data_IF_791451641520
#
_entry.id   IF_791451641520
#
_cell.length_a   1.000
_cell.length_b   1.000
_cell.length_c   1.000
_cell.angle_alpha   90.00
_cell.angle_beta   90.00
_cell.angle_gamma   90.00
#
_symmetry.space_group_name_H-M   'P 1'
#
loop_
_entity.id
_entity.type
_entity.pdbx_description
1 polymer ?
#
# COMPACT_ATOMS: atom_id res chain seq x y z
N UNK A 1 16.75 27.18 28.45
CA UNK A 1 16.08 27.52 27.54
C UNK A 1 16.79 26.83 26.15
N UNK A 2 18.25 25.92 26.24
CA UNK A 2 18.68 25.62 24.70
C UNK A 2 18.61 24.64 24.64
N UNK A 3 18.62 23.24 25.75
CA UNK A 3 18.47 22.30 26.12
C UNK A 3 17.57 21.24 25.33
N UNK A 4 16.48 21.54 25.65
CA UNK A 4 14.84 20.66 25.01
C UNK A 4 15.00 21.38 23.10
N UNK A 5 15.54 22.72 22.61
CA UNK A 5 15.84 22.79 20.97
C UNK A 5 16.38 21.63 20.57
N UNK A 6 17.81 21.17 21.20
CA UNK A 6 18.75 19.97 20.67
C UNK A 6 18.27 18.63 20.19
N UNK A 7 17.31 18.40 21.50
CA UNK A 7 16.41 17.21 21.69
C UNK A 7 15.60 17.22 20.00
N UNK A 8 14.96 18.47 20.03
CA UNK A 8 14.13 17.77 18.67
C UNK A 8 14.92 17.41 17.47
N UNK A 9 15.98 18.29 17.48
CA UNK A 9 17.23 18.44 16.24
C UNK A 9 17.25 16.60 15.80
N UNK A 10 17.32 15.75 17.11
CA UNK A 10 18.40 14.68 16.86
C UNK A 10 17.38 13.47 16.54
N UNK A 11 15.93 13.80 16.85
CA UNK A 11 14.94 12.68 17.28
C UNK A 11 14.20 12.64 15.58
N UNK A 12 14.57 13.68 14.54
CA UNK A 12 14.00 13.39 13.48
C UNK A 12 12.38 14.12 13.34
N UNK A 13 11.61 14.03 14.48
CA UNK A 13 10.16 14.46 14.99
C UNK A 13 9.82 16.01 14.80
N UNK A 14 10.06 16.27 13.51
CA UNK A 14 9.58 17.70 13.00
C UNK A 14 8.41 17.41 12.33
N UNK A 15 7.63 16.26 12.00
CA UNK A 15 6.46 16.00 11.66
C UNK A 15 5.72 15.86 12.55
N UNK A 16 4.18 16.52 12.86
CA UNK A 16 3.47 16.59 13.41
C UNK A 16 2.49 15.49 13.36
N UNK A 17 1.82 14.78 14.35
CA UNK A 17 0.90 13.75 14.18
C UNK A 17 -0.25 13.86 13.38
N UNK A 18 -0.45 14.69 12.69
CA UNK A 18 -1.46 14.95 11.61
C UNK A 18 -0.61 14.67 10.31
N UNK A 19 0.92 14.88 9.84
CA UNK A 19 1.78 14.67 8.79
C UNK A 19 1.68 13.75 8.57
N UNK A 20 1.77 12.48 9.81
CA UNK A 20 2.16 11.41 9.79
C UNK A 20 0.74 10.60 9.47
N UNK A 21 0.02 10.90 9.77
CA UNK A 21 -1.59 10.18 9.40
C UNK A 21 -1.73 10.53 7.97
N UNK A 22 -1.51 11.90 7.74
CA UNK A 22 -2.01 12.48 6.17
C UNK A 22 -1.37 11.22 5.38
N UNK A 23 0.62 11.07 5.90
CA UNK A 23 1.12 10.45 4.63
C UNK A 23 0.71 9.15 4.98
N UNK A 24 0.81 8.33 5.49
CA UNK A 24 0.20 6.94 5.85
C UNK A 24 -1.59 6.89 4.77
N UNK A 25 -2.43 7.66 4.95
CA UNK A 25 -3.35 7.37 4.28
C UNK A 25 -3.07 7.95 2.96
N UNK A 26 -2.13 8.70 2.37
CA UNK A 26 -1.53 8.79 0.85
C UNK A 26 -0.81 7.14 0.27
N UNK A 27 0.26 6.94 1.19
CA UNK A 27 0.26 5.36 0.88
C UNK A 27 -0.41 4.75 0.50
N UNK A 28 -1.57 4.38 1.59
CA UNK A 28 -2.46 3.79 1.73
C UNK A 28 -3.61 3.55 -0.37
N UNK A 29 -3.76 5.33 0.12
CA UNK A 29 -4.37 5.01 -1.40
C UNK A 29 -3.69 4.75 -2.59
N UNK A 30 -2.30 5.02 -2.92
CA UNK A 30 -1.55 4.61 -3.48
C UNK A 30 -0.95 2.97 -3.88
N UNK A 31 -0.79 2.31 -2.99
CA UNK A 31 -1.08 1.16 -2.94
C UNK A 31 -1.89 0.34 -3.39
N UNK A 32 -3.44 1.20 -3.07
CA UNK A 32 -4.55 0.57 -3.38
C UNK A 32 -5.06 0.75 -4.95
N UNK A 33 -4.21 1.80 -5.28
CA UNK A 33 -4.25 2.25 -6.90
C UNK A 33 -3.35 1.59 -7.71
N UNK A 34 -2.01 0.97 -7.22
CA UNK A 34 -1.08 0.77 -7.85
C UNK A 34 -1.77 -1.04 -7.75
N UNK A 35 -2.21 -1.51 -6.90
CA UNK A 35 -2.77 -3.42 -6.89
C UNK A 35 -4.10 -3.22 -7.45
N UNK A 36 -5.17 -2.44 -7.79
CA UNK A 36 -6.22 -2.32 -8.60
C UNK A 36 -5.58 -2.10 -9.95
N UNK A 37 -5.24 -1.18 -10.81
CA UNK A 37 -4.41 -1.54 -11.82
C UNK A 37 -3.65 -2.72 -12.25
N UNK A 38 -2.57 -2.75 -11.37
CA UNK A 38 -2.33 -4.35 -11.16
C UNK A 38 -3.37 -5.69 -11.41
N UNK A 39 -4.49 -5.87 -10.23
CA UNK A 39 -5.20 -6.95 -10.95
C UNK A 39 -6.20 -7.10 -12.48
N UNK A 40 -6.47 -5.21 -12.79
CA UNK A 40 -7.21 -5.24 -13.76
C UNK A 40 -6.14 -6.13 -15.45
N UNK A 41 -4.83 -5.63 -14.91
CA UNK A 41 -3.77 -6.03 -16.06
C UNK A 41 -3.80 -7.82 -16.01
N UNK A 42 -3.97 -8.17 -14.58
CA UNK A 42 -3.79 -9.90 -14.29
C UNK A 42 -5.11 -10.45 -14.78
N UNK A 43 -6.26 -9.59 -14.90
CA UNK A 43 -7.38 -10.02 -15.32
C UNK A 43 -7.56 -10.34 -16.73
N UNK A 44 -7.27 -8.94 -17.29
CA UNK A 44 -7.40 -9.27 -18.95
C UNK A 44 -5.72 -10.36 -19.62
N UNK A 45 -5.22 -10.45 -18.57
CA UNK A 45 -4.19 -11.81 -19.08
C UNK A 45 -4.34 -13.30 -18.79
N UNK A 46 -5.42 -13.56 -17.77
CA UNK A 46 -6.58 -14.53 -17.32
C UNK A 46 -7.17 -15.04 -18.18
N UNK A 47 -7.87 -13.49 -18.63
CA UNK A 47 -9.29 -13.97 -20.27
C UNK A 47 -8.27 -14.77 -21.05
N UNK A 48 -7.02 -13.83 -21.62
CA UNK A 48 -6.27 -14.12 -22.74
C UNK A 48 -5.74 -15.55 -22.52
N UNK A 49 -5.53 -15.89 -21.35
CA UNK A 49 -4.96 -17.34 -21.28
C UNK A 49 -6.00 -18.28 -21.26
N UNK A 50 -7.34 -18.41 -21.07
CA UNK A 50 -8.78 -19.39 -20.37
C UNK A 50 -8.17 -19.57 -19.10
N UNK A 51 -7.88 -18.86 -18.60
CA UNK A 51 -7.21 -18.83 -16.92
C UNK A 51 -8.47 -18.35 -16.29
N UNK A 52 -8.16 -18.93 -14.99
CA UNK A 52 -8.86 -17.89 -13.37
C UNK A 52 -7.78 -16.69 -13.32
N UNK A 53 -8.38 -15.78 -12.47
CA UNK A 53 -7.25 -14.83 -12.13
C UNK A 53 -6.32 -15.56 -11.01
N UNK A 54 -7.36 -16.46 -9.99
CA UNK A 54 -6.41 -17.38 -8.96
C UNK A 54 -5.32 -18.27 -9.49
N UNK A 55 -5.74 -19.16 -10.75
CA UNK A 55 -4.70 -19.47 -11.32
C UNK A 55 -3.35 -18.87 -11.39
N UNK A 56 -3.32 -17.76 -12.20
CA UNK A 56 -2.25 -16.74 -12.39
C UNK A 56 -1.86 -16.21 -11.21
N UNK A 57 -2.11 -15.97 -10.43
CA UNK A 57 -1.87 -16.00 -8.58
C UNK A 57 -0.71 -16.67 -8.45
N UNK A 58 -1.46 -18.22 -8.38
CA UNK A 58 -0.95 -19.13 -8.25
C UNK A 58 0.16 -19.78 -9.31
N UNK A 59 0.27 -19.78 -10.32
CA UNK A 59 1.43 -19.61 -11.00
C UNK A 59 2.41 -18.39 -11.17
N UNK A 60 1.92 -17.58 -10.59
CA UNK A 60 2.95 -16.65 -10.14
C UNK A 60 3.51 -16.01 -8.77
N UNK A 61 3.30 -17.11 -8.01
CA UNK A 61 3.55 -17.14 -6.42
C UNK A 61 2.84 -15.89 -5.74
N UNK A 62 1.71 -15.43 -6.01
CA UNK A 62 1.66 -14.41 -5.33
C UNK A 62 0.13 -14.74 -4.63
N UNK A 63 0.42 -14.61 -2.92
CA UNK A 63 -0.66 -14.57 -2.24
C UNK A 63 -1.74 -13.37 -2.40
N UNK A 64 -3.03 -14.04 -2.76
CA UNK A 64 -4.25 -13.11 -2.57
C UNK A 64 -4.79 -13.04 -1.01
N UNK A 65 -3.93 -12.05 -0.52
CA UNK A 65 -4.94 -11.46 0.77
C UNK A 65 -3.99 -9.76 1.12
N UNK A 66 -4.76 -9.24 0.59
CA UNK A 66 -5.20 -7.84 1.68
C UNK A 66 -6.76 -7.38 1.29
N UNK A 67 -7.86 -8.32 1.13
CA UNK A 67 -9.25 -8.17 1.32
C UNK A 67 -9.63 -7.84 2.56
N UNK A 68 -9.02 -7.78 3.50
CA UNK A 68 -9.51 -8.42 5.13
C UNK A 68 -9.22 -6.20 6.06
N UNK A 69 -8.61 -5.37 5.81
CA UNK A 69 -8.62 -4.18 5.88
C UNK A 69 -10.00 -3.10 5.92
N UNK A 70 -10.47 -2.71 5.14
CA UNK A 70 -11.31 -2.28 5.25
C UNK A 70 -12.42 -2.45 4.28
N UNK A 71 -13.49 -3.63 5.01
CA UNK A 71 -14.71 -3.88 4.75
C UNK A 71 -15.47 -2.34 4.67
N UNK A 72 -15.76 -1.73 3.77
CA UNK A 72 -16.73 -0.52 3.07
C UNK A 72 -18.33 -1.50 2.90
#
# INVERSE_FOLDING_TARGET
MGEIADLYSATGADETASEIVNRHIRYLHRYNEMRDSGLGMLSLLAENKGLTLAQIYKERGMNETVELWFPG
#
